data_IF_981149412508
#
_entry.id   IF_981149412508
#
_cell.length_a   1.000
_cell.length_b   1.000
_cell.length_c   1.000
_cell.angle_alpha   90.00
_cell.angle_beta   90.00
_cell.angle_gamma   90.00
#
_symmetry.space_group_name_H-M   'P 1'
#
loop_
_entity.id
_entity.type
_entity.pdbx_description
1 polymer ?
#
# COMPACT_ATOMS: atom_id res chain seq x y z
N UNK A 1 2.90 -28.73 -8.06
CA UNK A 1 2.21 -27.69 -8.66
C UNK A 1 1.35 -26.77 -7.61
N UNK A 2 1.03 -26.36 -6.29
CA UNK A 2 0.70 -25.43 -5.52
C UNK A 2 1.96 -24.48 -5.51
N UNK A 3 3.07 -24.97 -5.20
CA UNK A 3 4.62 -23.79 -5.15
C UNK A 3 4.21 -22.96 -6.69
N UNK A 4 4.58 -23.69 -8.00
CA UNK A 4 4.40 -22.92 -9.12
C UNK A 4 3.40 -22.16 -9.13
N UNK A 5 2.01 -22.40 -8.81
CA UNK A 5 0.94 -21.18 -8.96
C UNK A 5 0.96 -20.16 -7.90
N UNK A 6 1.27 -19.98 -6.85
CA UNK A 6 1.87 -19.42 -6.00
C UNK A 6 2.88 -18.18 -6.15
N UNK A 7 3.85 -19.00 -6.75
CA UNK A 7 5.35 -18.17 -7.43
C UNK A 7 4.88 -17.74 -8.39
N UNK A 8 4.22 -17.84 -9.10
CA UNK A 8 3.15 -17.21 -10.37
C UNK A 8 2.61 -15.66 -10.46
N UNK A 9 1.72 -16.04 -8.90
CA UNK A 9 0.64 -15.19 -8.42
C UNK A 9 1.77 -13.74 -7.73
N UNK A 10 2.67 -14.53 -6.97
CA UNK A 10 3.95 -13.57 -6.36
C UNK A 10 4.44 -12.27 -7.09
N UNK A 11 5.04 -13.37 -8.16
CA UNK A 11 5.63 -12.18 -9.85
C UNK A 11 4.67 -11.62 -10.32
N UNK A 12 3.61 -11.86 -10.75
CA UNK A 12 2.61 -11.06 -11.11
C UNK A 12 2.17 -9.84 -10.54
N UNK A 13 2.04 -10.08 -9.16
CA UNK A 13 1.61 -9.01 -8.00
C UNK A 13 3.12 -7.82 -7.97
N UNK A 14 4.53 -8.73 -7.68
CA UNK A 14 5.72 -8.14 -7.78
C UNK A 14 6.04 -7.25 -9.24
N UNK A 15 5.32 -7.54 -10.46
CA UNK A 15 5.83 -7.02 -11.46
C UNK A 15 6.15 -5.49 -11.95
N UNK A 16 6.98 -5.03 -11.97
CA UNK A 16 6.60 -3.18 -11.99
C UNK A 16 5.89 -2.93 -13.21
N UNK A 17 5.28 -3.46 -13.79
CA UNK A 17 3.99 -3.07 -14.75
C UNK A 17 2.90 -3.07 -13.90
N UNK A 18 2.55 -3.06 -13.04
CA UNK A 18 1.28 -2.90 -12.43
C UNK A 18 1.11 -1.46 -11.81
N UNK A 19 -0.19 -0.56 -12.44
CA UNK A 19 0.37 0.92 -12.17
C UNK A 19 0.35 0.90 -10.79
N UNK A 20 0.10 -0.10 -10.00
CA UNK A 20 -0.06 0.49 -8.32
C UNK A 20 1.87 0.47 -8.07
N UNK A 21 2.64 0.57 -8.77
CA UNK A 21 3.91 0.42 -8.54
C UNK A 21 4.97 1.78 -8.33
N UNK A 22 3.60 2.71 -9.31
CA UNK A 22 3.66 4.56 -8.86
C UNK A 22 4.46 4.45 -7.13
N UNK A 23 3.83 4.16 -6.45
CA UNK A 23 3.67 4.56 -5.24
C UNK A 23 4.68 4.00 -4.35
N UNK A 24 5.27 4.84 -3.70
CA UNK A 24 6.74 4.34 -3.05
C UNK A 24 6.67 3.43 -2.10
N UNK A 25 7.21 2.29 -1.61
CA UNK A 25 7.06 1.49 -0.34
C UNK A 25 7.89 0.93 -0.20
N UNK A 26 8.26 -0.31 1.17
CA UNK A 26 9.34 -0.71 1.37
C UNK A 26 8.93 -2.08 0.16
N UNK A 27 10.11 -2.66 -0.18
CA UNK A 27 9.76 -3.65 -0.84
C UNK A 27 9.31 -4.97 -0.04
N UNK A 28 8.99 -5.22 0.89
CA UNK A 28 8.43 -6.28 1.91
C UNK A 28 6.73 -5.85 2.03
N UNK A 29 6.19 -4.73 2.02
CA UNK A 29 4.74 -4.23 1.72
C UNK A 29 4.16 -4.10 0.22
N UNK A 30 5.39 -4.43 -0.32
CA UNK A 30 4.73 -4.94 -1.85
C UNK A 30 4.23 -6.09 -2.20
N UNK A 31 5.04 -7.25 -1.08
CA UNK A 31 5.00 -8.46 -1.51
C UNK A 31 3.55 -8.81 -0.68
N UNK A 32 4.09 -8.68 1.10
CA UNK A 32 2.57 -8.92 1.73
C UNK A 32 2.46 -8.14 2.98
N UNK A 33 0.53 -8.47 2.62
CA UNK A 33 0.72 -7.73 4.07
C UNK A 33 0.93 -8.36 5.48
N UNK A 34 1.82 -10.04 5.44
CA UNK A 34 2.13 -10.55 6.87
C UNK A 34 3.11 -9.41 7.37
N UNK A 35 3.92 -8.39 7.23
CA UNK A 35 4.89 -7.91 7.69
C UNK A 35 3.97 -6.55 8.61
N UNK A 36 2.77 -5.97 7.96
CA UNK A 36 2.38 -5.20 8.43
C UNK A 36 1.63 -6.05 9.32
N UNK A 37 0.58 -7.23 9.43
CA UNK A 37 0.18 -8.11 10.23
C UNK A 37 1.01 -8.31 11.59
N UNK A 38 2.15 -8.60 11.14
CA UNK A 38 2.99 -9.15 12.29
C UNK A 38 3.35 -8.00 13.40
N UNK A 39 3.69 -6.61 12.64
CA UNK A 39 3.90 -5.53 13.23
C UNK A 39 2.14 -4.79 14.07
N UNK A 40 1.09 -5.32 13.61
CA UNK A 40 -0.36 -5.03 13.99
C UNK A 40 -0.40 -5.72 15.40
N UNK A 41 0.01 -7.15 15.44
CA UNK A 41 0.39 -8.38 16.45
C UNK A 41 0.81 -7.33 17.80
N UNK A 42 2.20 -6.43 17.46
CA UNK A 42 2.84 -6.09 18.35
C UNK A 42 2.56 -4.64 18.70
N UNK A 43 1.21 -4.67 18.24
CA UNK A 43 0.75 -3.29 18.42
C UNK A 43 1.56 -1.96 18.21
N UNK A 44 2.69 -1.67 17.43
CA UNK A 44 3.43 -0.80 16.96
C UNK A 44 3.03 -0.47 15.39
N UNK A 45 1.72 -0.66 14.88
CA UNK A 45 1.35 -0.68 13.39
C UNK A 45 1.24 0.91 13.39
N UNK A 46 0.87 1.63 14.19
CA UNK A 46 0.82 3.14 14.19
C UNK A 46 1.97 3.89 13.99
N UNK A 47 3.30 3.56 14.34
CA UNK A 47 4.51 3.90 14.69
C UNK A 47 4.85 3.65 13.19
N UNK A 48 4.29 2.29 12.51
CA UNK A 48 5.19 1.67 11.58
C UNK A 48 4.17 2.59 10.36
N UNK A 49 3.05 3.29 10.36
CA UNK A 49 2.93 3.95 9.75
C UNK A 49 3.41 5.26 9.69
N UNK A 50 3.54 5.78 10.18
CA UNK A 50 4.27 6.93 10.97
C UNK A 50 5.71 7.59 10.07
N UNK A 51 6.58 6.32 10.29
CA UNK A 51 8.10 6.10 9.76
C UNK A 51 7.86 6.10 8.49
N UNK A 52 6.47 5.38 8.16
CA UNK A 52 6.81 5.27 5.88
C UNK A 52 6.15 6.74 5.67
N UNK A 53 5.06 7.22 6.46
CA UNK A 53 4.99 8.52 6.13
C UNK A 53 6.01 9.50 6.13
N UNK A 54 6.72 9.64 7.08
CA UNK A 54 7.96 10.10 7.26
C UNK A 54 9.11 10.18 6.40
N UNK A 55 9.49 8.90 5.45
CA UNK A 55 10.57 8.39 4.82
C UNK A 55 9.72 8.73 2.98
N UNK A 56 8.68 8.52 2.74
CA UNK A 56 8.31 8.17 1.26
C UNK A 56 7.43 9.25 1.52
N UNK A 57 6.45 10.18 2.25
CA UNK A 57 5.54 11.23 2.18
C UNK A 57 4.37 10.94 2.49
N UNK A 58 3.15 11.74 1.72
CA UNK A 58 2.25 11.87 2.12
C UNK A 58 1.11 10.65 1.38
N UNK A 59 1.73 10.27 0.42
CA UNK A 59 1.30 8.49 -0.06
C UNK A 59 2.42 7.43 0.06
N UNK A 60 1.84 6.74 0.62
CA UNK A 60 2.66 5.21 0.96
C UNK A 60 2.02 3.57 1.03
N UNK A 61 2.37 2.51 -0.17
CA UNK A 61 1.52 1.51 0.03
C UNK A 61 1.77 0.64 0.93
N UNK A 62 0.66 1.00 1.56
CA UNK A 62 0.95 -0.60 2.87
C UNK A 62 0.39 -2.02 2.61
N UNK A 63 -0.36 -2.17 1.39
CA UNK A 63 -0.35 -3.69 1.06
C UNK A 63 -0.29 -3.66 -0.61
N UNK A 64 -0.34 -4.98 -1.21
CA UNK A 64 -0.95 -5.21 -2.28
C UNK A 64 -2.19 -4.43 -2.97
N UNK A 65 -2.87 -4.33 -2.21
CA UNK A 65 -4.19 -3.28 -2.81
C UNK A 65 -4.78 -2.85 -2.02
N UNK A 66 -3.84 -1.86 -0.90
CA UNK A 66 -3.97 -1.00 0.26
C UNK A 66 -2.82 -0.23 -0.21
N UNK A 67 -3.40 1.75 0.29
CA UNK A 67 -2.96 2.63 0.11
C UNK A 67 -3.39 3.56 1.19
N UNK A 68 -2.19 3.99 2.12
CA UNK A 68 -2.18 4.93 3.30
C UNK A 68 -2.22 6.43 2.45
N UNK A 69 -2.81 7.10 2.73
CA UNK A 69 -2.82 8.70 2.21
C UNK A 69 -3.14 9.68 3.54
N UNK A 70 -2.35 10.51 3.99
CA UNK A 70 -2.09 11.66 4.83
C UNK A 70 -2.72 12.95 4.62
N UNK A 71 -2.79 13.45 3.09
CA UNK A 71 -2.99 14.51 2.43
C UNK A 71 -4.31 14.71 2.86
N UNK A 72 -4.88 16.01 3.15
CA UNK A 72 -5.89 16.54 3.47
C UNK A 72 -7.00 16.79 2.61
N UNK A 73 -6.61 17.31 1.55
CA UNK A 73 -7.50 17.46 0.31
C UNK A 73 -8.41 15.84 -0.12
N UNK A 74 -7.15 15.42 -0.09
CA UNK A 74 -7.45 13.70 -0.54
C UNK A 74 -8.27 13.12 0.48
N UNK A 75 -7.98 13.35 1.33
CA UNK A 75 -8.72 12.60 2.81
C UNK A 75 -10.04 13.02 2.34
N UNK A 76 -10.54 14.73 2.55
CA UNK A 76 -11.88 15.00 2.21
C UNK A 76 -12.72 14.71 1.36
N UNK A 77 -12.42 13.98 -0.09
CA UNK A 77 -12.89 13.83 -1.44
C UNK A 77 -12.66 12.36 -1.15
N UNK A 78 -12.23 11.37 -0.50
CA UNK A 78 -12.18 10.66 -0.37
C UNK A 78 -13.44 9.60 0.76
N UNK A 79 -13.95 10.69 2.17
CA UNK A 79 -14.86 10.57 2.72
C UNK A 79 -16.24 11.62 2.13
N UNK A 80 -15.85 12.45 1.12
CA UNK A 80 -17.36 12.70 0.52
C UNK A 80 -17.92 12.29 0.09
N UNK A 81 -19.65 11.89 -0.40
CA UNK A 81 -20.65 11.21 -0.96
C UNK A 81 -19.88 10.59 -2.26
N UNK A 82 -19.06 11.64 -3.08
CA UNK A 82 -19.08 10.89 -4.41
C UNK A 82 -17.62 9.77 -4.22
N UNK A 83 -16.77 9.61 -3.19
CA UNK A 83 -15.98 8.88 -3.18
C UNK A 83 -14.61 9.13 -4.18
N UNK A 84 -13.70 8.95 -4.25
CA UNK A 84 -12.58 8.92 -4.89
C UNK A 84 -12.69 8.30 -5.94
N UNK A 85 -12.67 8.57 -7.22
CA UNK A 85 -12.20 8.12 -8.50
C UNK A 85 -11.10 6.98 -8.80
N UNK A 86 -11.30 6.02 -8.74
CA UNK A 86 -9.88 4.94 -8.64
C UNK A 86 -9.41 5.48 -9.89
N UNK A 87 -8.40 6.10 -9.88
CA UNK A 87 -7.44 6.58 -11.57
C UNK A 87 -6.98 7.86 -11.06
N UNK A 88 -7.41 8.66 -9.85
CA UNK A 88 -7.25 10.08 -9.60
C UNK A 88 -5.91 10.38 -8.86
N UNK A 89 -5.82 8.95 -8.16
CA UNK A 89 -4.70 9.37 -6.92
C UNK A 89 -3.24 9.58 -8.04
N UNK A 90 -3.44 10.04 -8.81
CA UNK A 90 -2.00 10.40 -9.62
C UNK A 90 -1.40 11.40 -9.36
N UNK A 91 0.13 11.49 -8.56
CA UNK A 91 1.25 12.75 -8.37
C UNK A 91 1.23 13.80 -9.54
#
# INVERSE_FOLDING_TARGET
FLCSLGLSIVVYHLSPFHPLAQFPAPTIGKITQLWTFWKTLQGYKYLYHKSLHDRYGPYVRIGPNAISVIDAPTVRETLSRGGLEKGRCQI
#
